data_IF_372307087855
#
_entry.id   IF_372307087855
#
_cell.length_a   1.000
_cell.length_b   1.000
_cell.length_c   1.000
_cell.angle_alpha   90.00
_cell.angle_beta   90.00
_cell.angle_gamma   90.00
#
_symmetry.space_group_name_H-M   'P 1'
#
loop_
_entity.id
_entity.type
_entity.pdbx_description
1 polymer ?
#
# COMPACT_ATOMS: atom_id res chain seq x y z
N UNK A 1 -35.49 0.17 -2.57
CA UNK A 1 -36.03 -1.41 -1.79
C UNK A 1 -37.13 -1.68 -3.12
N UNK A 2 -37.76 -3.05 -3.87
CA UNK A 2 -38.55 -3.65 -4.18
C UNK A 2 -39.01 -4.41 -2.86
N UNK A 3 -38.94 -4.89 -2.47
CA UNK A 3 -39.42 -5.80 -1.32
C UNK A 3 -39.91 -4.77 -0.18
N UNK A 4 -39.96 -3.60 0.67
CA UNK A 4 -40.65 -2.82 1.32
C UNK A 4 -42.33 -2.69 0.85
N UNK A 5 -42.55 -2.82 -0.36
CA UNK A 5 -44.07 -2.89 -0.66
C UNK A 5 -44.56 -3.96 -1.45
N UNK A 6 -43.99 -5.02 -1.29
CA UNK A 6 -44.05 -6.73 -1.82
C UNK A 6 -45.31 -7.04 -1.18
N UNK A 7 -46.22 -7.69 -1.97
CA UNK A 7 -47.77 -8.24 -1.46
C UNK A 7 -47.38 -9.45 -0.52
N UNK A 8 -46.34 -9.89 -0.25
CA UNK A 8 -45.76 -10.82 0.89
C UNK A 8 -45.56 -9.84 2.08
N UNK A 9 -46.47 -10.00 2.92
CA UNK A 9 -45.86 -9.63 3.98
C UNK A 9 -45.33 -9.98 4.78
N UNK A 10 -44.74 -11.19 4.93
CA UNK A 10 -43.30 -11.47 5.35
C UNK A 10 -41.95 -11.21 4.90
N UNK A 11 -42.24 -10.64 3.66
CA UNK A 11 -40.76 -10.41 3.00
C UNK A 11 -40.77 -9.03 2.81
N UNK A 12 -42.16 -8.40 2.83
CA UNK A 12 -42.59 -6.72 3.46
C UNK A 12 -41.81 -6.96 4.57
N UNK A 13 -41.93 -7.43 5.81
CA UNK A 13 -41.35 -7.35 7.36
C UNK A 13 -40.03 -7.23 6.98
N UNK A 14 -39.30 -7.94 6.89
CA UNK A 14 -38.40 -8.39 6.91
C UNK A 14 -37.15 -7.30 5.91
N UNK A 15 -37.71 -7.21 4.96
CA UNK A 15 -37.18 -5.63 4.31
C UNK A 15 -37.15 -4.24 5.22
N UNK A 16 -38.39 -4.21 5.75
CA UNK A 16 -38.43 -3.12 6.43
C UNK A 16 -37.65 -3.42 8.24
N UNK A 17 -37.25 -4.33 8.49
CA UNK A 17 -36.17 -4.62 9.57
C UNK A 17 -35.00 -4.42 9.28
N UNK A 18 -34.70 -4.37 7.86
CA UNK A 18 -32.90 -4.38 7.58
C UNK A 18 -33.18 -3.26 6.97
N UNK A 19 -33.91 -2.62 6.68
CA UNK A 19 -33.76 -1.01 6.37
C UNK A 19 -33.92 0.03 7.52
N UNK A 20 -34.75 -0.54 8.48
CA UNK A 20 -34.55 0.10 9.81
C UNK A 20 -33.58 -0.06 10.64
N UNK A 21 -32.83 -1.17 10.62
CA UNK A 21 -31.56 -1.53 11.07
C UNK A 21 -30.33 -0.68 10.55
N UNK A 22 -29.89 -0.30 8.65
CA UNK A 22 -29.48 0.31 8.28
C UNK A 22 -29.66 1.56 8.83
N UNK A 23 -30.77 2.18 8.85
CA UNK A 23 -30.83 3.39 8.92
C UNK A 23 -30.30 3.89 10.28
N UNK A 24 -30.01 2.80 11.22
CA UNK A 24 -29.57 3.30 12.48
C UNK A 24 -27.97 3.76 12.40
N UNK A 25 -27.57 3.33 11.38
CA UNK A 25 -25.91 3.75 10.59
C UNK A 25 -25.41 4.51 9.96
N UNK A 26 -26.71 5.28 9.55
CA UNK A 26 -26.57 6.15 8.54
C UNK A 26 -26.39 6.03 6.63
N UNK A 27 -26.71 6.77 6.03
CA UNK A 27 -26.41 6.37 4.48
C UNK A 27 -25.22 6.68 3.68
N UNK A 28 -24.39 7.05 4.99
CA UNK A 28 -23.08 7.58 4.58
C UNK A 28 -21.90 7.15 5.10
N UNK A 29 -22.19 5.24 5.13
CA UNK A 29 -20.79 4.84 5.86
C UNK A 29 -19.61 4.87 5.03
N UNK A 30 -19.38 4.80 4.04
CA UNK A 30 -18.44 4.87 2.47
C UNK A 30 -17.74 6.11 2.56
N UNK A 31 -18.65 7.16 3.32
CA UNK A 31 -17.84 8.46 3.73
C UNK A 31 -17.51 8.72 4.66
N UNK A 32 -17.24 7.75 5.54
CA UNK A 32 -17.02 8.06 6.66
C UNK A 32 -15.30 8.04 7.05
N UNK A 33 -14.50 8.64 7.59
CA UNK A 33 -13.51 7.83 8.11
C UNK A 33 -12.88 6.88 8.29
N UNK A 34 -11.82 6.24 8.05
CA UNK A 34 -11.35 4.67 8.18
C UNK A 34 -11.59 3.97 9.80
N UNK A 35 -11.26 4.54 10.55
CA UNK A 35 -11.78 3.88 11.79
C UNK A 35 -13.55 3.83 12.15
N UNK A 36 -14.25 4.96 11.64
CA UNK A 36 -15.67 5.34 11.73
C UNK A 36 -15.91 4.35 10.93
N UNK A 37 -15.68 4.41 8.98
CA UNK A 37 -16.18 2.91 8.52
C UNK A 37 -16.39 2.01 9.35
N UNK A 38 -15.02 1.59 9.91
CA UNK A 38 -14.45 0.20 9.88
C UNK A 38 -15.51 0.11 11.38
N UNK A 39 -15.72 0.84 12.32
CA UNK A 39 -16.37 0.68 13.48
C UNK A 39 -17.98 0.31 13.09
N UNK A 40 -18.00 0.97 12.54
CA UNK A 40 -19.83 1.38 11.83
C UNK A 40 -20.32 -0.45 11.02
N UNK A 41 -19.15 -0.84 9.68
CA UNK A 41 -19.49 -1.98 9.79
C UNK A 41 -19.27 -3.21 10.65
N UNK A 42 -18.59 -3.42 11.44
CA UNK A 42 -18.55 -4.55 12.36
C UNK A 42 -19.91 -4.41 13.40
N UNK A 43 -20.30 -3.35 13.93
CA UNK A 43 -21.57 -3.10 14.39
C UNK A 43 -23.07 -3.66 13.88
N UNK A 44 -22.95 -2.90 12.58
CA UNK A 44 -23.91 -3.44 11.48
C UNK A 44 -24.10 -4.80 11.17
N UNK A 45 -22.66 -5.64 10.99
CA UNK A 45 -22.73 -7.04 10.92
C UNK A 45 -22.85 -8.10 11.97
N UNK A 46 -22.07 -7.03 13.24
CA UNK A 46 -22.74 -8.20 14.31
C UNK A 46 -24.30 -7.75 15.10
N UNK A 47 -25.23 -6.85 14.12
CA UNK A 47 -26.24 -6.89 14.54
C UNK A 47 -27.45 -7.87 13.31
N UNK A 48 -26.67 -7.83 12.60
CA UNK A 48 -26.92 -8.51 11.49
C UNK A 48 -26.93 -10.20 11.91
N UNK A 49 -25.85 -10.77 12.71
CA UNK A 49 -25.95 -11.95 13.22
C UNK A 49 -26.45 -12.10 14.50
N UNK A 50 -26.52 -11.39 15.35
CA UNK A 50 -26.73 -11.54 16.57
C UNK A 50 -28.26 -11.48 16.65
N UNK A 51 -28.96 -10.67 15.74
CA UNK A 51 -30.66 -10.42 16.11
C UNK A 51 -31.02 -11.50 15.23
N UNK A 52 -32.08 -12.05 15.67
CA UNK A 52 -32.78 -13.06 15.35
C UNK A 52 -33.35 -13.23 13.98
N UNK A 53 -34.13 -12.02 13.67
CA UNK A 53 -35.03 -11.69 12.84
C UNK A 53 -34.41 -10.44 11.68
N UNK A 54 -33.04 -10.28 11.56
CA UNK A 54 -32.14 -9.57 10.75
C UNK A 54 -31.49 -11.46 10.20
N UNK A 55 -31.16 -12.05 10.68
CA UNK A 55 -30.23 -12.89 10.48
C UNK A 55 -31.24 -13.90 9.58
N UNK A 56 -32.42 -14.04 9.68
CA UNK A 56 -33.44 -14.38 8.91
C UNK A 56 -33.85 -13.77 7.49
N UNK A 57 -33.73 -12.24 8.03
CA UNK A 57 -33.92 -11.52 6.31
C UNK A 57 -32.60 -11.74 5.86
N UNK A 58 -31.32 -11.64 6.38
CA UNK A 58 -30.33 -11.90 5.44
C UNK A 58 -30.43 -13.82 4.74
N UNK A 59 -30.88 -14.62 5.37
CA UNK A 59 -30.75 -15.78 4.61
C UNK A 59 -32.57 -15.80 3.55
N UNK A 60 -33.40 -15.17 3.52
CA UNK A 60 -34.48 -15.07 3.16
C UNK A 60 -34.42 -14.13 1.63
N UNK A 61 -33.10 -12.95 2.10
CA UNK A 61 -33.01 -12.19 0.22
C UNK A 61 -31.86 -13.05 0.12
N UNK A 62 -31.26 -14.12 0.55
CA UNK A 62 -29.86 -14.78 -0.11
C UNK A 62 -29.00 -13.09 -0.52
N UNK A 63 -28.61 -12.65 0.86
CA UNK A 63 -27.58 -11.53 1.90
C UNK A 63 -26.40 -12.30 2.48
N UNK A 64 -26.29 -13.85 2.63
CA UNK A 64 -25.57 -14.45 3.55
C UNK A 64 -23.89 -14.49 2.72
N UNK A 65 -23.64 -14.86 1.71
CA UNK A 65 -22.61 -14.19 0.83
C UNK A 65 -21.95 -13.43 0.62
N UNK A 66 -22.86 -11.97 0.88
CA UNK A 66 -22.28 -10.86 1.03
C UNK A 66 -21.58 -10.40 2.40
N UNK A 67 -22.39 -10.62 3.63
CA UNK A 67 -21.89 -11.16 4.92
C UNK A 67 -21.27 -11.23 4.94
N UNK A 68 -20.44 -12.91 4.58
CA UNK A 68 -19.38 -13.12 4.64
C UNK A 68 -18.18 -12.49 3.77
N UNK A 69 -18.55 -12.44 2.89
CA UNK A 69 -17.40 -11.23 2.37
C UNK A 69 -16.96 -9.82 2.93
N UNK A 70 -17.77 -9.13 3.40
CA UNK A 70 -17.95 -7.65 4.12
C UNK A 70 -17.14 -7.70 5.31
N UNK A 71 -17.42 -9.03 6.14
CA UNK A 71 -16.85 -9.02 7.41
C UNK A 71 -15.08 -9.50 7.55
N UNK A 72 -14.94 -10.22 6.56
CA UNK A 72 -12.76 -10.88 6.47
C UNK A 72 -12.67 -9.72 6.01
N UNK A 73 -13.08 -8.50 4.61
CA UNK A 73 -12.88 -7.48 4.28
C UNK A 73 -12.12 -6.18 4.99
N UNK A 74 -13.37 -6.15 5.92
CA UNK A 74 -13.43 -5.15 7.10
C UNK A 74 -11.77 -5.20 8.06
N UNK A 75 -12.21 -6.28 8.28
CA UNK A 75 -10.96 -6.92 8.91
C UNK A 75 -9.65 -6.92 8.44
N UNK A 76 -9.62 -7.60 7.52
CA UNK A 76 -8.40 -7.60 6.61
C UNK A 76 -7.98 -5.40 6.71
N UNK A 77 -8.97 -5.17 6.26
CA UNK A 77 -8.76 -3.51 6.25
C UNK A 77 -7.84 -3.20 7.14
N UNK A 78 -8.81 -3.08 8.27
CA UNK A 78 -8.89 -2.39 10.12
C UNK A 78 -7.09 -3.05 10.29
N UNK A 79 -6.54 -4.50 9.99
CA UNK A 79 -5.36 -4.77 10.24
C UNK A 79 -4.52 -4.42 9.80
N UNK A 80 -4.65 -4.18 8.20
CA UNK A 80 -3.92 -3.25 7.23
C UNK A 80 -3.45 -1.61 7.82
N UNK A 81 -4.62 -1.25 7.96
CA UNK A 81 -4.27 0.34 8.54
C UNK A 81 -3.71 0.25 9.85
N UNK A 82 -4.05 -0.56 10.85
CA UNK A 82 -3.40 -0.11 11.93
C UNK A 82 -1.86 -0.63 11.84
N UNK A 83 -1.18 -1.71 11.02
CA UNK A 83 0.10 -2.08 10.70
C UNK A 83 0.94 -0.50 10.01
N UNK A 84 0.25 -0.13 8.97
CA UNK A 84 0.39 1.32 8.76
C UNK A 84 0.80 2.13 9.49
N UNK A 85 0.17 2.13 10.51
CA UNK A 85 0.03 3.35 11.83
C UNK A 85 1.21 2.98 12.54
N UNK A 86 1.17 1.78 13.30
CA UNK A 86 2.05 1.02 13.65
C UNK A 86 3.68 1.37 12.91
N UNK A 87 3.80 0.77 11.62
CA UNK A 87 5.40 0.94 10.71
C UNK A 87 5.75 2.78 11.05
N UNK A 88 4.28 3.58 10.87
CA UNK A 88 4.61 5.29 10.79
C UNK A 88 5.40 5.45 11.92
N UNK A 89 5.27 4.80 13.43
CA UNK A 89 5.20 5.18 14.55
C UNK A 89 6.50 4.54 14.90
N UNK A 90 6.84 3.14 14.45
CA UNK A 90 8.15 2.77 14.67
C UNK A 90 9.21 2.52 13.24
N UNK A 91 8.76 3.69 12.39
CA UNK A 91 9.98 4.16 11.73
C UNK A 91 10.56 4.97 12.05
N UNK A 92 12.21 4.44 12.20
CA UNK A 92 13.12 5.27 12.80
C UNK A 92 13.02 6.79 12.12
N UNK A 93 13.77 7.89 12.92
CA UNK A 93 14.81 8.84 12.30
C UNK A 93 15.66 8.96 11.72
N UNK A 94 16.18 7.79 11.39
CA UNK A 94 17.16 7.34 10.42
C UNK A 94 16.09 6.80 8.93
N UNK A 95 15.69 7.97 8.07
CA UNK A 95 15.69 7.82 7.18
C UNK A 95 16.69 6.92 5.70
N UNK A 96 15.94 6.63 5.06
CA UNK A 96 16.73 5.75 3.68
C UNK A 96 18.14 7.15 3.74
N UNK A 97 17.45 8.07 3.51
CA UNK A 97 18.62 9.21 3.07
C UNK A 97 19.76 9.24 4.02
N UNK A 98 19.62 8.85 5.52
CA UNK A 98 20.86 9.34 6.23
C UNK A 98 21.54 7.70 6.26
N UNK A 99 20.98 6.75 5.48
CA UNK A 99 21.71 5.63 5.41
C UNK A 99 22.56 5.42 4.42
N UNK A 100 21.97 6.29 3.23
CA UNK A 100 22.73 6.51 2.03
C UNK A 100 23.52 6.94 2.30
N UNK A 101 23.37 8.57 2.69
CA UNK A 101 24.73 9.62 3.21
C UNK A 101 25.80 8.58 4.33
N UNK A 102 25.58 7.98 4.97
CA UNK A 102 26.39 6.82 5.81
C UNK A 102 27.16 5.97 4.94
N UNK A 103 26.62 5.21 4.11
CA UNK A 103 27.04 4.56 3.01
C UNK A 103 27.85 5.19 2.26
N UNK A 104 27.53 6.09 1.65
CA UNK A 104 28.82 6.93 0.71
C UNK A 104 30.03 7.54 1.41
N UNK A 105 29.70 7.69 2.57
CA UNK A 105 30.62 8.24 3.20
C UNK A 105 31.33 7.17 3.25
N UNK A 106 31.29 5.76 3.97
CA UNK A 106 32.16 4.80 3.82
C UNK A 106 32.75 4.22 2.61
N UNK A 107 31.80 4.87 1.97
CA UNK A 107 32.57 3.83 0.14
C UNK A 107 33.44 4.69 -0.57
N UNK A 108 32.87 6.44 0.11
CA UNK A 108 34.55 7.08 -0.66
C UNK A 108 36.02 6.91 0.58
N UNK A 109 35.86 6.90 1.38
CA UNK A 109 36.64 6.76 2.32
C UNK A 109 37.51 5.40 2.17
N UNK A 110 37.08 4.37 1.24
CA UNK A 110 37.05 2.85 1.02
C UNK A 110 38.30 3.11 -0.33
N UNK A 111 37.46 4.21 -1.19
CA UNK A 111 38.08 4.41 -2.58
C UNK A 111 39.08 5.09 -2.46
N UNK A 112 39.51 6.34 -1.81
CA UNK A 112 40.46 7.07 -1.33
C UNK A 112 41.47 6.42 -0.81
N UNK A 113 41.29 5.41 -0.13
CA UNK A 113 42.49 4.56 0.51
C UNK A 113 42.50 3.23 -0.36
N UNK A 114 42.08 3.07 -1.32
CA UNK A 114 42.70 1.68 -2.29
C UNK A 114 43.40 2.53 -3.12
N UNK A 115 43.18 3.69 -3.64
CA UNK A 115 43.85 4.51 -4.57
C UNK A 115 44.91 5.43 -3.90
N UNK A 116 45.22 5.21 -2.68
CA UNK A 116 46.49 6.43 -2.22
C UNK A 116 47.32 5.09 -1.89
N UNK A 117 46.80 3.57 -1.67
CA UNK A 117 47.66 2.52 -1.39
C UNK A 117 48.02 2.01 -3.16
N UNK A 118 47.44 2.28 -3.89
CA UNK A 118 47.81 1.65 -5.04
C UNK A 118 48.92 2.84 -5.63
N UNK A 119 48.99 4.08 -5.05
CA UNK A 119 49.57 5.09 -5.99
C UNK A 119 51.20 5.10 -5.03
N UNK A 120 51.25 4.90 -3.62
CA UNK A 120 52.11 4.19 -2.64
C UNK A 120 53.08 2.65 -2.90
N UNK A 121 52.70 2.36 -3.73
CA UNK A 121 53.59 1.06 -4.20
C UNK A 121 55.09 1.34 -4.62
N UNK A 122 55.47 0.74 -4.54
CA UNK A 122 57.32 1.05 -4.89
C UNK A 122 57.09 -0.35 -5.37
N UNK A 123 56.62 -1.06 -5.97
CA UNK A 123 57.44 -2.10 -6.54
C UNK A 123 55.85 -2.50 -7.46
N UNK A 124 55.83 -2.64 -8.44
CA UNK A 124 55.03 -2.72 -9.67
C UNK A 124 54.88 -4.15 -9.95
N UNK A 125 53.73 -5.09 -10.35
CA UNK A 125 52.41 -4.59 -10.53
C UNK A 125 51.67 -4.23 -9.39
N UNK A 126 51.02 -2.85 -9.23
CA UNK A 126 50.34 -3.01 -7.79
C UNK A 126 48.99 -3.91 -7.64
N UNK A 127 49.11 -4.30 -6.41
CA UNK A 127 47.59 -5.52 -6.07
C UNK A 127 46.47 -4.71 -6.32
N UNK A 128 46.13 -3.64 -5.94
CA UNK A 128 44.71 -3.08 -6.13
C UNK A 128 44.14 -2.46 -7.38
N UNK A 129 45.66 -2.66 -8.57
CA UNK A 129 45.25 -2.58 -10.29
C UNK A 129 44.08 -2.80 -10.55
N UNK A 130 43.47 -4.75 -9.73
CA UNK A 130 42.68 -5.37 -10.44
C UNK A 130 41.30 -4.77 -9.79
N UNK A 131 41.13 -4.31 -8.47
CA UNK A 131 39.99 -3.77 -8.06
C UNK A 131 39.47 -2.47 -8.80
N UNK A 132 40.56 -1.72 -8.65
CA UNK A 132 40.23 -0.36 -9.43
C UNK A 132 40.04 -0.42 -10.95
N UNK A 133 40.34 -1.56 -11.85
CA UNK A 133 39.77 -1.67 -13.11
C UNK A 133 38.33 -2.46 -12.80
N UNK A 134 38.09 -2.95 -12.31
CA UNK A 134 36.81 -3.19 -11.98
C UNK A 134 36.03 -2.36 -11.16
N UNK A 135 35.98 -1.70 -10.69
CA UNK A 135 35.03 -0.52 -10.13
C UNK A 135 35.09 0.50 -11.00
N UNK A 136 36.19 1.05 -11.72
CA UNK A 136 35.83 1.74 -13.19
C UNK A 136 34.91 0.80 -14.22
N UNK A 137 34.72 -0.15 -14.34
CA UNK A 137 34.36 -0.63 -15.20
C UNK A 137 32.31 -0.72 -14.81
N UNK A 138 32.19 -1.20 -13.94
CA UNK A 138 30.84 -0.87 -12.95
C UNK A 138 30.45 0.94 -13.66
N UNK A 139 31.66 1.63 -12.65
CA UNK A 139 30.88 3.02 -13.07
C UNK A 139 30.24 3.38 -14.44
N UNK A 140 31.76 2.91 -15.20
CA UNK A 140 31.32 3.28 -16.88
C UNK A 140 29.48 2.37 -17.12
N UNK A 141 29.41 1.24 -16.76
CA UNK A 141 28.37 0.62 -17.15
C UNK A 141 26.82 1.00 -16.71
N UNK A 142 27.46 1.65 -15.46
CA UNK A 142 25.94 2.63 -14.64
C UNK A 142 25.66 3.76 -15.35
N UNK A 143 26.85 4.80 -15.48
CA UNK A 143 26.70 5.67 -16.31
C UNK A 143 26.49 6.25 -17.75
N UNK A 144 26.45 4.83 -18.51
CA UNK A 144 25.96 4.44 -19.29
C UNK A 144 24.06 4.37 -19.38
N UNK A 145 23.55 3.48 -18.41
CA UNK A 145 22.33 3.11 -18.18
C UNK A 145 21.90 4.74 -17.62
N UNK A 146 22.21 5.38 -17.01
CA UNK A 146 21.67 6.75 -16.63
C UNK A 146 21.39 7.50 -17.72
N UNK A 147 22.87 7.47 -18.76
CA UNK A 147 22.73 8.41 -19.84
C UNK A 147 21.61 8.06 -20.94
N UNK A 148 21.72 6.73 -21.63
CA UNK A 148 20.42 6.20 -21.81
C UNK A 148 18.69 6.29 -21.58
N UNK A 149 18.25 6.64 -19.93
CA UNK A 149 17.72 6.71 -19.35
C UNK A 149 17.09 8.17 -19.65
N UNK A 150 17.84 9.11 -19.57
CA UNK A 150 17.70 10.73 -19.55
C UNK A 150 17.57 10.85 -21.29
N UNK A 151 18.09 10.32 -22.36
CA UNK A 151 17.94 10.52 -23.26
C UNK A 151 16.62 10.03 -24.06
N UNK A 152 16.31 8.41 -23.33
CA UNK A 152 14.94 7.99 -24.09
C UNK A 152 13.86 9.12 -23.17
N UNK A 153 14.11 9.74 -21.95
CA UNK A 153 12.47 11.02 -21.54
C UNK A 153 12.62 12.22 -22.01
N UNK A 154 13.62 12.53 -23.15
CA UNK A 154 14.02 13.58 -23.94
C UNK A 154 13.14 13.59 -25.66
N UNK A 155 12.86 12.68 -25.52
CA UNK A 155 12.67 11.90 -26.71
C UNK A 155 10.87 11.70 -27.12
N UNK A 156 9.73 11.80 -25.70
CA UNK A 156 8.40 11.39 -25.85
C UNK A 156 8.18 13.05 -25.55
N UNK A 157 7.60 13.74 -26.64
CA UNK A 157 7.19 14.86 -26.54
C UNK A 157 6.43 14.98 -28.02
N UNK A 158 5.13 13.72 -27.92
CA UNK A 158 3.75 13.95 -29.06
C UNK A 158 3.63 15.37 -29.18
N UNK A 159 3.57 16.40 -30.13
CA UNK A 159 2.96 17.70 -30.59
C UNK A 159 1.64 17.04 -30.57
N UNK A 160 0.78 17.74 -29.80
CA UNK A 160 -0.81 18.06 -29.59
C UNK A 160 -1.08 18.53 -30.98
N UNK A 161 -1.90 18.25 -32.04
CA UNK A 161 -3.00 19.48 -32.99
C UNK A 161 -3.71 19.13 -32.38
N UNK A 162 -3.97 20.65 -31.68
CA UNK A 162 -5.05 21.27 -31.14
C UNK A 162 -6.14 21.09 -32.80
N UNK A 163 -7.42 20.26 -32.77
CA UNK A 163 -8.65 20.78 -32.96
C UNK A 163 -9.93 20.07 -32.33
#
# INVERSE_FOLDING_TARGET
MGYSYHYDIDLQQKAQSLLTNMALYGSGIARLNYQAETATLNNLLRDWENKPDLADAITTFVLTSWVNELKPANEEFNTKYLLRTQEYGDASPETITNKREETNTAYYALRDRIDALHLLVETPPSPYATVINQLNALTDQYNKLIVNRTDSSSQETPENPQD
#
